data_IF_839888445844
#
_entry.id   IF_839888445844
#
_cell.length_a   1.000
_cell.length_b   1.000
_cell.length_c   1.000
_cell.angle_alpha   90.00
_cell.angle_beta   90.00
_cell.angle_gamma   90.00
#
_symmetry.space_group_name_H-M   'P 1'
#
loop_
_entity.id
_entity.type
_entity.pdbx_description
1 polymer ?
#
# COMPACT_ATOMS: atom_id res chain seq x y z
N UNK A 1 11.60 -9.91 -16.33
CA UNK A 1 12.05 -9.67 -15.47
C UNK A 1 12.73 -9.87 -14.45
N UNK A 2 14.12 -9.47 -14.34
CA UNK A 2 15.24 -9.89 -13.52
C UNK A 2 15.01 -9.03 -12.16
N UNK A 3 14.83 -9.68 -10.97
CA UNK A 3 15.50 -9.35 -9.56
C UNK A 3 16.57 -9.61 -9.57
N UNK A 4 17.40 -9.04 -8.51
CA UNK A 4 18.65 -9.26 -7.79
C UNK A 4 18.61 -9.63 -6.49
N UNK A 5 18.24 -11.18 -6.64
CA UNK A 5 17.94 -12.00 -5.44
C UNK A 5 19.46 -12.18 -4.51
N UNK A 6 20.04 -11.81 -5.17
CA UNK A 6 21.86 -12.15 -4.29
C UNK A 6 21.76 -10.66 -3.28
N UNK A 7 21.14 -9.64 -4.33
CA UNK A 7 20.91 -8.12 -2.72
C UNK A 7 19.87 -8.67 -2.01
N UNK A 8 19.00 -9.31 -2.29
CA UNK A 8 17.95 -9.23 -1.27
C UNK A 8 18.51 -10.16 0.19
N UNK A 9 19.23 -11.41 -0.38
CA UNK A 9 19.80 -12.17 0.51
C UNK A 9 21.33 -11.40 1.17
N UNK A 10 21.36 -10.75 0.77
CA UNK A 10 22.76 -10.29 1.45
C UNK A 10 22.35 -8.91 1.94
N UNK A 11 21.74 -7.87 1.62
CA UNK A 11 21.31 -6.79 2.51
C UNK A 11 19.73 -6.71 2.90
N UNK A 12 19.05 -8.14 2.85
CA UNK A 12 17.67 -7.41 3.14
C UNK A 12 16.73 -7.16 2.62
N UNK A 13 17.14 -6.70 0.87
CA UNK A 13 15.92 -5.79 0.33
C UNK A 13 16.51 -6.18 -1.47
N UNK A 14 15.65 -5.78 -2.11
CA UNK A 14 16.02 -5.28 -3.51
C UNK A 14 15.06 -4.84 -4.08
N UNK A 15 15.26 -3.74 -5.42
CA UNK A 15 13.98 -3.10 -6.30
C UNK A 15 13.72 -3.66 -7.46
N UNK A 16 12.20 -3.84 -7.66
CA UNK A 16 11.99 -4.33 -8.89
C UNK A 16 11.40 -2.93 -9.80
N UNK A 17 12.24 -2.79 -10.20
CA UNK A 17 11.96 -1.15 -11.32
C UNK A 17 10.91 -1.77 -12.74
N UNK A 18 10.16 -0.64 -12.52
CA UNK A 18 9.05 -1.12 -13.84
C UNK A 18 8.25 -2.00 -13.90
N UNK A 19 8.11 -2.68 -12.47
CA UNK A 19 7.59 -4.01 -11.95
C UNK A 19 5.93 -3.61 -12.49
N UNK A 20 5.48 -2.49 -12.32
CA UNK A 20 3.81 -2.42 -12.73
C UNK A 20 3.78 -0.96 -13.60
N UNK A 21 2.77 -1.46 -14.14
CA UNK A 21 2.59 -0.21 -15.26
C UNK A 21 2.21 1.15 -15.26
N UNK A 22 2.42 2.00 -15.54
CA UNK A 22 2.53 3.47 -15.04
C UNK A 22 1.10 3.96 -14.91
N UNK A 23 0.34 3.34 -15.62
CA UNK A 23 -1.31 3.60 -15.84
C UNK A 23 -1.69 3.02 -14.69
N UNK A 24 -1.40 1.95 -14.16
CA UNK A 24 -2.44 0.87 -13.26
C UNK A 24 -1.56 1.81 -11.91
N UNK A 25 -0.49 2.16 -11.61
CA UNK A 25 0.02 3.10 -10.81
C UNK A 25 -1.05 4.52 -10.36
N UNK A 26 -0.71 4.95 -11.45
CA UNK A 26 -1.84 6.47 -10.95
C UNK A 26 -3.32 6.62 -10.95
N UNK A 27 -3.96 4.86 -11.39
CA UNK A 27 -4.97 4.69 -10.85
C UNK A 27 -5.14 4.42 -9.39
N UNK A 28 -4.34 3.66 -9.02
CA UNK A 28 -4.01 3.39 -7.30
C UNK A 28 -4.04 4.78 -6.84
N UNK A 29 -2.98 5.31 -7.01
CA UNK A 29 -2.41 6.41 -6.53
C UNK A 29 -4.14 7.28 -6.39
N UNK A 30 -4.46 7.64 -7.63
CA UNK A 30 -6.05 8.59 -7.58
C UNK A 30 -7.45 7.96 -6.64
N UNK A 31 -7.12 6.88 -6.89
CA UNK A 31 -8.02 6.29 -5.78
C UNK A 31 -7.48 6.44 -4.46
N UNK A 32 -6.55 6.00 -4.21
CA UNK A 32 -5.95 6.31 -2.69
C UNK A 32 -6.29 7.78 -2.18
N UNK A 33 -5.87 8.43 -3.04
CA UNK A 33 -6.35 10.27 -2.47
C UNK A 33 -7.63 10.20 -2.22
N UNK A 34 -8.59 9.67 -3.00
CA UNK A 34 -10.09 10.12 -2.87
C UNK A 34 -10.25 9.23 -1.61
N UNK A 35 -9.89 7.78 -1.24
CA UNK A 35 -10.29 7.48 0.13
C UNK A 35 -9.51 8.46 1.22
N UNK A 36 -8.38 8.77 1.04
CA UNK A 36 -8.22 9.96 2.22
C UNK A 36 -8.68 11.15 2.51
N UNK A 37 -9.92 11.70 1.37
CA UNK A 37 -10.64 12.65 1.90
C UNK A 37 -12.06 12.16 1.92
N UNK A 38 -12.11 10.83 2.68
CA UNK A 38 -13.16 10.09 2.71
C UNK A 38 -14.51 9.91 1.22
N UNK A 39 -14.06 10.03 0.13
CA UNK A 39 -14.56 9.72 -0.98
C UNK A 39 -14.81 7.65 -1.08
N UNK A 40 -15.43 7.32 -0.32
CA UNK A 40 -15.55 6.03 0.12
C UNK A 40 -17.09 5.59 1.45
N UNK A 41 -17.50 4.41 1.32
CA UNK A 41 -18.62 4.01 2.01
C UNK A 41 -17.75 2.60 2.76
N UNK A 42 -16.25 2.67 2.80
CA UNK A 42 -16.16 1.25 3.74
C UNK A 42 -15.97 1.41 5.15
N UNK A 43 -15.99 0.31 5.32
CA UNK A 43 -16.10 0.19 7.16
C UNK A 43 -14.83 1.07 7.96
N UNK A 44 -15.18 1.82 8.85
CA UNK A 44 -14.28 2.64 9.49
C UNK A 44 -12.80 1.57 10.06
N UNK A 45 -13.07 0.27 10.18
CA UNK A 45 -11.84 -0.47 10.41
C UNK A 45 -10.80 -0.88 9.69
N UNK A 46 -11.26 -0.47 8.60
CA UNK A 46 -10.32 -0.49 7.05
C UNK A 46 -9.24 0.63 7.40
N UNK A 47 -9.20 1.67 8.18
CA UNK A 47 -8.60 2.88 8.12
C UNK A 47 -8.05 3.12 9.47
N UNK A 48 -6.19 3.62 9.46
CA UNK A 48 -5.71 3.74 11.26
C UNK A 48 -5.64 5.46 10.76
N UNK A 49 -6.30 5.96 11.98
CA UNK A 49 -6.57 7.68 11.90
C UNK A 49 -5.25 7.96 12.91
N UNK A 50 -4.65 9.23 13.26
CA UNK A 50 -3.98 9.78 14.10
C UNK A 50 -4.97 10.13 15.03
N UNK A 51 -4.26 10.06 16.09
CA UNK A 51 -5.42 10.71 17.67
C UNK A 51 -6.14 11.60 17.07
N UNK A 52 -7.77 11.64 17.23
CA UNK A 52 -8.53 12.64 16.81
C UNK A 52 -8.61 13.68 17.77
N UNK A 53 -8.40 13.62 19.04
CA UNK A 53 -7.70 15.09 19.89
C UNK A 53 -6.54 15.91 19.42
N UNK A 54 -5.79 15.43 19.24
CA UNK A 54 -4.27 15.89 18.74
C UNK A 54 -3.91 16.63 17.09
N UNK A 55 -5.03 15.29 16.27
CA UNK A 55 -4.07 16.03 15.10
C UNK A 55 -5.83 16.23 14.09
N UNK A 56 -6.08 16.81 13.25
CA UNK A 56 -7.01 16.85 12.27
C UNK A 56 -6.97 17.43 10.91
N UNK A 57 -7.53 17.09 9.90
CA UNK A 57 -7.09 17.76 8.60
C UNK A 57 -7.71 18.94 8.41
N UNK A 58 -7.64 20.06 7.24
CA UNK A 58 -8.15 21.60 7.28
C UNK A 58 -9.42 21.63 7.84
N UNK A 59 -10.52 20.56 7.40
CA UNK A 59 -11.80 20.37 7.63
C UNK A 59 -12.13 19.70 8.86
N UNK A 60 -11.99 19.72 9.76
CA UNK A 60 -11.83 18.98 11.23
C UNK A 60 -11.82 17.83 11.13
N UNK A 61 -11.78 16.80 9.99
CA UNK A 61 -11.85 15.16 9.94
C UNK A 61 -10.82 14.83 10.85
N UNK A 62 -10.76 13.14 10.51
CA UNK A 62 -9.71 12.94 10.95
C UNK A 62 -8.73 12.49 9.79
N UNK A 63 -7.22 12.20 10.19
CA UNK A 63 -6.15 12.16 9.53
C UNK A 63 -5.99 10.79 9.14
N UNK A 64 -6.16 9.75 8.41
CA UNK A 64 -5.64 8.88 7.94
C UNK A 64 -3.82 8.80 7.39
N UNK A 65 -3.47 7.77 8.22
CA UNK A 65 -1.85 7.09 7.95
C UNK A 65 -2.35 5.58 7.72
N UNK A 66 -3.40 4.93 7.30
CA UNK A 66 -3.20 3.63 6.93
C UNK A 66 -4.42 3.23 6.32
N UNK A 67 -4.56 2.58 5.89
CA UNK A 67 -5.65 1.52 4.76
C UNK A 67 -5.59 0.28 5.07
N UNK A 68 -6.03 -0.49 5.44
CA UNK A 68 -6.29 -1.80 5.73
C UNK A 68 -6.95 -2.81 4.85
N UNK A 69 -6.23 -3.46 4.14
CA UNK A 69 -7.01 -4.51 3.21
C UNK A 69 -7.92 -4.00 1.82
N UNK A 70 -6.95 -3.23 1.25
CA UNK A 70 -7.81 -2.17 0.15
C UNK A 70 -8.49 -3.27 -0.62
N UNK A 71 -7.59 -4.76 -1.04
CA UNK A 71 -7.93 -5.19 -2.13
C UNK A 71 -9.29 -6.30 -1.55
N UNK A 72 -10.07 -6.07 -0.35
CA UNK A 72 -10.74 -7.27 0.43
C UNK A 72 -11.74 -6.00 -0.60
N UNK A 73 -11.87 -4.47 -0.63
CA UNK A 73 -12.84 -3.46 -1.14
C UNK A 73 -13.14 -3.09 -2.66
N UNK A 74 -12.30 -3.19 -3.11
CA UNK A 74 -12.48 -2.57 -4.04
C UNK A 74 -11.17 -3.47 -5.62
N UNK A 75 -11.63 -3.81 -6.74
CA UNK A 75 -11.08 -4.34 -7.79
C UNK A 75 -9.73 -3.63 -8.06
N UNK A 76 -9.34 -2.32 -8.14
CA UNK A 76 -8.21 -1.51 -8.36
C UNK A 76 -7.46 -2.28 -7.73
N UNK A 77 -7.61 -2.02 -6.18
CA UNK A 77 -6.32 -2.66 -5.24
C UNK A 77 -5.99 -4.31 -5.46
N UNK A 78 -7.79 -4.79 -6.18
CA UNK A 78 -7.01 -6.31 -6.55
C UNK A 78 -6.40 -6.30 -7.41
N UNK A 79 -6.44 -5.69 -7.89
CA UNK A 79 -5.76 -6.01 -9.51
C UNK A 79 -4.22 -6.11 -9.47
N UNK A 80 -3.64 -4.93 -8.62
CA UNK A 80 -1.93 -4.70 -8.29
C UNK A 80 -1.27 -5.89 -6.81
N UNK A 81 -2.33 -6.23 -6.02
CA UNK A 81 -1.98 -6.93 -4.91
C UNK A 81 -2.12 -8.76 -5.92
N UNK A 82 -2.84 -9.20 -6.64
CA UNK A 82 -2.65 -10.18 -7.21
C UNK A 82 -2.04 -10.14 -9.06
N UNK A 83 -1.19 -8.75 -9.30
CA UNK A 83 -0.68 -8.60 -10.05
C UNK A 83 0.28 -9.61 -10.44
N UNK A 84 0.61 -10.34 -11.88
CA UNK A 84 1.28 -11.85 -12.39
C UNK A 84 2.72 -11.67 -12.06
N UNK A 85 3.33 -9.98 -12.66
CA UNK A 85 4.56 -9.29 -12.69
C UNK A 85 5.29 -9.61 -10.81
N UNK A 86 3.95 -9.27 -9.96
CA UNK A 86 4.07 -8.82 -8.40
C UNK A 86 4.48 -10.52 -8.19
N UNK A 87 3.31 -11.18 -7.68
CA UNK A 87 3.55 -12.83 -7.96
C UNK A 87 4.72 -13.42 -8.62
N UNK A 88 5.37 -12.97 -9.50
CA UNK A 88 6.59 -13.44 -10.05
C UNK A 88 8.06 -12.85 -9.28
N UNK A 89 7.55 -12.08 -8.86
CA UNK A 89 9.08 -10.74 -8.58
C UNK A 89 8.75 -11.70 -6.74
N UNK A 90 7.67 -11.94 -5.78
CA UNK A 90 7.56 -12.42 -4.81
C UNK A 90 7.95 -13.88 -5.13
N UNK A 91 7.96 -15.01 -5.52
CA UNK A 91 8.11 -16.30 -5.84
C UNK A 91 9.91 -16.32 -6.09
N UNK A 92 10.65 -15.38 -6.74
CA UNK A 92 11.77 -15.33 -7.10
C UNK A 92 12.55 -14.79 -5.69
N UNK A 93 12.05 -14.05 -5.09
CA UNK A 93 12.59 -13.65 -3.76
C UNK A 93 12.41 -14.41 -2.88
N UNK A 94 11.62 -15.02 -2.69
CA UNK A 94 10.94 -16.44 -1.43
C UNK A 94 11.43 -18.14 -1.96
N UNK A 95 11.85 -17.71 -2.96
CA UNK A 95 12.24 -19.61 -4.05
C UNK A 95 11.23 -20.33 -3.67
N UNK A 96 9.97 -19.68 -4.38
CA UNK A 96 8.73 -20.91 -4.12
C UNK A 96 7.34 -20.04 -4.09
N UNK A 97 6.32 -21.03 -4.49
CA UNK A 97 5.00 -20.08 -4.72
C UNK A 97 4.87 -19.41 -3.35
N UNK A 98 4.07 -18.22 -3.99
CA UNK A 98 3.44 -17.54 -3.04
C UNK A 98 2.10 -17.27 -3.06
N UNK A 99 1.67 -16.54 -1.78
CA UNK A 99 -0.03 -16.34 -1.78
C UNK A 99 -0.14 -14.91 -1.06
N UNK A 100 -1.15 -14.61 -1.38
CA UNK A 100 -1.20 -13.08 -0.72
C UNK A 100 -1.71 -13.06 0.68
N UNK A 101 -0.99 -12.79 1.73
CA UNK A 101 -1.59 -13.04 3.36
C UNK A 101 -2.36 -11.91 3.59
N UNK A 102 -1.84 -10.69 3.33
CA UNK A 102 -2.90 -9.00 3.66
C UNK A 102 -1.74 -8.21 2.51
N UNK A 103 -2.53 -7.32 2.23
CA UNK A 103 -2.51 -5.90 1.82
C UNK A 103 -2.55 -4.84 2.90
N UNK A 104 -1.48 -3.43 2.81
CA UNK A 104 -1.92 -2.24 3.18
C UNK A 104 -1.14 -1.10 2.39
N UNK A 105 -2.08 0.02 3.06
CA UNK A 105 -1.14 1.16 2.14
C UNK A 105 -1.04 1.95 3.84
N UNK A 106 0.24 2.28 3.63
CA UNK A 106 0.81 3.27 4.74
C UNK A 106 1.43 4.70 4.17
N UNK A 107 0.42 5.36 4.93
CA UNK A 107 0.66 7.22 4.61
C UNK A 107 1.55 7.49 5.78
N UNK A 108 2.82 8.50 5.71
CA UNK A 108 3.25 9.23 6.66
C UNK A 108 3.64 10.88 5.91
N UNK A 109 2.82 11.84 6.53
CA UNK A 109 2.70 13.02 6.21
C UNK A 109 4.56 13.76 6.16
N UNK A 110 4.15 14.78 5.50
CA UNK A 110 5.42 15.82 6.38
C UNK A 110 5.44 16.04 7.36
N UNK A 111 6.52 16.32 8.36
CA UNK A 111 6.76 16.81 9.54
C UNK A 111 6.05 16.02 10.48
N UNK A 112 5.27 15.31 10.43
CA UNK A 112 4.86 13.90 11.15
C UNK A 112 5.75 13.18 12.13
N UNK A 113 5.82 12.96 12.97
CA UNK A 113 7.29 12.36 13.78
C UNK A 113 6.42 11.16 14.64
N UNK A 114 6.97 9.92 15.32
CA UNK A 114 6.74 9.51 16.06
C UNK A 114 6.00 8.46 15.74
N UNK A 115 5.59 8.51 14.78
CA UNK A 115 5.12 7.53 13.87
C UNK A 115 5.68 5.73 13.45
N UNK A 116 4.36 5.49 14.20
CA UNK A 116 5.51 3.32 14.10
C UNK A 116 4.38 2.79 12.84
N UNK A 117 4.88 1.97 12.06
CA UNK A 117 4.94 1.47 11.60
C UNK A 117 4.95 -0.29 11.94
#
# INVERSE_FOLDING_TARGET
MQLDVQQYREQGYTVARGLIPTAELLRIRMRLMDLLEGGHSWPPDHFQVLDPARFRNSKGGPVPVGVQRPARCEQVFRDIAEHPRLEQAMAQVLDGPVELFTDQALIKGPQISGQSF
#
